data_IF_307806243754
#
_entry.id   IF_307806243754
#
_cell.length_a   1.000
_cell.length_b   1.000
_cell.length_c   1.000
_cell.angle_alpha   90.00
_cell.angle_beta   90.00
_cell.angle_gamma   90.00
#
_symmetry.space_group_name_H-M   'P 1'
#
loop_
_entity.id
_entity.type
_entity.pdbx_description
1 polymer ?
#
# COMPACT_ATOMS: atom_id res chain seq x y z
N UNK A 1 -62.81 -37.06 -1.58
CA UNK A 1 -63.49 -35.56 -2.04
C UNK A 1 -62.40 -34.85 -2.16
N UNK A 2 -61.72 -34.60 -3.14
CA UNK A 2 -60.78 -33.42 -3.26
C UNK A 2 -60.03 -32.85 -2.26
N UNK A 3 -58.77 -33.13 -2.11
CA UNK A 3 -57.57 -32.43 -1.53
C UNK A 3 -57.08 -30.94 -2.48
N UNK A 4 -57.33 -30.03 -2.73
CA UNK A 4 -56.76 -29.12 -2.97
C UNK A 4 -54.76 -28.68 -2.49
N UNK A 5 -54.16 -29.04 -3.68
CA UNK A 5 -52.78 -28.49 -3.35
C UNK A 5 -52.48 -27.34 -3.63
N UNK A 6 -52.32 -26.56 -2.87
CA UNK A 6 -52.07 -25.02 -3.44
C UNK A 6 -50.12 -24.48 -3.27
N UNK A 7 -50.05 -24.52 -4.54
CA UNK A 7 -48.47 -24.17 -4.97
C UNK A 7 -47.96 -22.91 -4.53
N UNK A 8 -47.08 -23.11 -3.14
CA UNK A 8 -46.63 -21.71 -3.05
C UNK A 8 -45.16 -21.41 -3.89
N UNK A 9 -44.81 -20.20 -5.06
CA UNK A 9 -44.45 -19.24 -5.04
C UNK A 9 -43.35 -18.94 -4.31
N UNK A 10 -41.96 -19.44 -4.46
CA UNK A 10 -40.51 -18.24 -4.10
C UNK A 10 -40.54 -17.33 -4.93
N UNK A 11 -41.36 -16.09 -3.75
CA UNK A 11 -40.66 -14.63 -3.43
C UNK A 11 -38.89 -15.22 -3.48
N UNK A 12 -38.48 -14.59 -4.91
CA UNK A 12 -36.89 -14.08 -5.17
C UNK A 12 -36.99 -12.15 -4.34
N UNK A 13 -36.51 -12.64 -3.39
CA UNK A 13 -36.40 -11.40 -2.75
C UNK A 13 -34.61 -11.14 -3.55
N UNK A 14 -34.92 -9.79 -4.27
CA UNK A 14 -33.90 -9.11 -4.57
C UNK A 14 -33.27 -8.06 -3.92
N UNK A 15 -31.89 -8.27 -3.36
CA UNK A 15 -31.19 -7.81 -2.87
C UNK A 15 -30.94 -6.26 -3.26
N UNK A 16 -31.86 -4.97 -3.92
CA UNK A 16 -31.37 -3.90 -4.28
C UNK A 16 -30.30 -3.58 -3.37
N UNK A 17 -29.15 -3.58 -3.75
CA UNK A 17 -27.75 -2.51 -3.19
C UNK A 17 -27.75 -0.99 -3.68
N UNK A 18 -28.82 -0.52 -2.32
CA UNK A 18 -29.16 0.70 -2.75
C UNK A 18 -27.43 1.22 -2.39
N UNK A 19 -26.67 2.11 -3.21
CA UNK A 19 -25.23 3.00 -2.74
C UNK A 19 -26.09 3.80 -1.49
N UNK A 20 -26.66 3.23 -0.60
CA UNK A 20 -26.61 4.64 0.52
C UNK A 20 -25.28 4.53 1.03
N UNK A 21 -24.99 5.77 1.24
CA UNK A 21 -23.57 6.44 2.12
C UNK A 21 -23.84 6.06 3.25
N UNK A 22 -22.63 5.52 3.88
CA UNK A 22 -22.73 5.00 5.25
C UNK A 22 -23.10 6.54 6.13
N UNK A 23 -23.58 6.28 7.20
CA UNK A 23 -23.86 7.47 8.49
C UNK A 23 -22.46 7.91 8.62
N UNK A 24 -22.21 8.74 9.31
CA UNK A 24 -21.14 9.78 10.14
C UNK A 24 -21.01 8.13 11.66
N UNK A 25 -20.12 8.13 11.67
CA UNK A 25 -19.52 7.11 12.66
C UNK A 25 -19.70 5.50 12.32
N UNK A 26 -20.00 5.48 11.05
CA UNK A 26 -20.21 4.09 10.60
C UNK A 26 -19.40 3.56 10.13
N UNK A 27 -19.14 2.02 9.68
CA UNK A 27 -18.33 1.62 9.53
C UNK A 27 -18.40 1.20 8.08
N UNK A 28 -17.33 1.78 7.37
CA UNK A 28 -17.24 2.04 5.90
C UNK A 28 -15.93 1.47 5.48
N UNK A 29 -15.55 -0.28 5.90
CA UNK A 29 -14.34 -0.72 5.53
C UNK A 29 -14.23 -1.72 6.44
N UNK A 30 -13.53 -2.96 6.12
CA UNK A 30 -12.74 -3.90 6.54
C UNK A 30 -13.26 -5.13 5.90
N UNK A 31 -11.69 -6.00 6.74
CA UNK A 31 -12.03 -7.30 6.24
C UNK A 31 -13.65 -7.54 5.97
N UNK A 32 -14.36 -8.61 5.69
CA UNK A 32 -15.46 -9.16 5.38
C UNK A 32 -16.74 -7.96 5.74
N UNK A 33 -16.64 -6.63 5.24
CA UNK A 33 -17.59 -5.60 5.32
C UNK A 33 -18.03 -5.65 4.08
N UNK A 34 -19.40 -6.02 3.89
CA UNK A 34 -20.04 -5.99 2.40
C UNK A 34 -20.90 -4.43 2.46
N UNK A 35 -21.03 -3.51 3.40
CA UNK A 35 -22.02 -2.41 3.55
C UNK A 35 -21.36 -1.49 2.47
N UNK A 36 -21.79 -0.14 2.60
CA UNK A 36 -21.87 0.88 1.92
C UNK A 36 -19.68 1.22 1.96
N UNK A 37 -19.13 1.30 1.46
CA UNK A 37 -18.05 2.50 1.35
C UNK A 37 -17.73 4.02 1.37
N UNK A 38 -18.55 4.62 0.92
CA UNK A 38 -18.56 5.53 1.28
C UNK A 38 -19.53 6.60 2.43
N UNK A 39 -19.05 7.56 2.79
CA UNK A 39 -19.30 8.02 4.00
C UNK A 39 -20.69 9.10 3.77
N UNK A 40 -21.34 9.81 4.35
CA UNK A 40 -22.05 10.74 3.98
C UNK A 40 -21.21 11.95 3.70
N UNK A 41 -21.88 13.25 2.75
CA UNK A 41 -21.33 14.26 2.81
C UNK A 41 -20.73 14.74 3.50
N UNK A 42 -19.56 15.38 3.77
CA UNK A 42 -18.22 15.89 4.99
C UNK A 42 -18.09 14.84 5.75
N UNK A 43 -18.07 13.65 5.53
CA UNK A 43 -17.53 12.98 5.96
C UNK A 43 -16.35 11.49 5.30
N UNK A 44 -15.31 11.28 5.85
CA UNK A 44 -14.17 10.36 5.04
C UNK A 44 -14.02 8.69 6.01
N UNK A 45 -14.39 8.22 5.21
CA UNK A 45 -13.85 6.42 5.48
C UNK A 45 -12.23 6.65 5.97
N UNK A 46 -12.32 6.44 7.38
CA UNK A 46 -10.50 6.42 7.82
C UNK A 46 -10.46 4.79 8.70
N UNK A 47 -9.50 4.55 8.44
CA UNK A 47 -8.51 3.53 8.64
C UNK A 47 -8.83 3.03 9.91
N UNK A 48 -8.98 2.53 11.17
CA UNK A 48 -8.93 1.55 12.19
C UNK A 48 -7.75 0.26 12.23
N UNK A 49 -8.39 -0.35 12.08
CA UNK A 49 -8.06 -1.77 11.80
C UNK A 49 -8.43 -2.28 10.39
N UNK A 50 -7.36 -3.78 10.31
CA UNK A 50 -7.96 -4.47 9.48
C UNK A 50 -9.67 -5.07 9.04
N UNK A 51 -10.02 -5.15 10.22
CA UNK A 51 -11.33 -5.72 10.42
C UNK A 51 -12.50 -4.20 10.18
N UNK A 52 -11.99 -3.36 10.44
CA UNK A 52 -12.82 -2.15 10.70
C UNK A 52 -12.41 -0.68 10.12
N UNK A 53 -13.02 0.36 9.33
CA UNK A 53 -12.65 1.52 8.98
C UNK A 53 -14.34 2.47 8.99
N UNK A 54 -13.71 3.50 9.84
CA UNK A 54 -15.08 4.67 10.48
C UNK A 54 -15.08 5.84 9.72
N UNK A 55 -16.38 6.18 9.43
CA UNK A 55 -16.62 7.33 9.02
C UNK A 55 -16.31 8.50 10.06
N UNK A 56 -15.34 9.37 9.74
CA UNK A 56 -15.23 10.48 10.45
C UNK A 56 -15.71 11.82 9.70
N UNK A 57 -15.81 13.27 10.53
CA UNK A 57 -15.59 14.89 10.01
C UNK A 57 -14.86 14.87 9.41
N UNK A 58 -14.98 15.09 8.07
CA UNK A 58 -13.80 15.98 7.29
C UNK A 58 -14.49 17.28 7.79
N UNK A 59 -13.18 18.45 7.95
CA UNK A 59 -13.64 19.94 8.37
C UNK A 59 -13.99 20.32 7.37
N UNK A 60 -15.19 21.31 7.16
CA UNK A 60 -15.87 21.82 6.00
C UNK A 60 -15.25 23.15 5.33
N UNK A 61 -14.87 23.31 4.42
CA UNK A 61 -14.67 24.75 3.62
C UNK A 61 -15.67 24.63 2.92
N UNK A 62 -16.93 25.44 2.55
CA UNK A 62 -18.05 26.05 1.55
C UNK A 62 -17.04 26.82 0.80
N UNK A 63 -17.20 25.99 -0.64
CA UNK A 63 -18.30 26.85 -1.82
C UNK A 63 -18.63 26.04 -3.14
N UNK A 64 -19.07 26.12 -3.59
CA UNK A 64 -20.00 25.33 -4.80
C UNK A 64 -20.08 26.77 -5.62
N UNK A 65 -19.72 26.59 -6.58
CA UNK A 65 -20.61 26.17 -8.34
C UNK A 65 -19.97 25.07 -9.31
N UNK A 66 -20.68 24.24 -9.66
CA UNK A 66 -21.12 24.04 -10.73
C UNK A 66 -20.82 23.28 -11.79
N UNK A 67 -21.33 22.26 -12.50
CA UNK A 67 -20.93 21.10 -13.48
C UNK A 67 -20.65 21.37 -14.95
N UNK A 68 -19.36 20.47 -15.40
CA UNK A 68 -19.83 20.41 -16.31
C UNK A 68 -19.01 18.63 -16.85
N UNK A 69 -19.80 17.67 -16.86
CA UNK A 69 -19.22 16.27 -17.01
C UNK A 69 -19.02 15.99 -18.55
N UNK A 70 -17.78 15.79 -18.79
CA UNK A 70 -17.21 14.68 -20.01
C UNK A 70 -16.15 13.98 -19.45
N UNK A 71 -17.14 12.42 -19.91
CA UNK A 71 -16.53 11.85 -20.11
C UNK A 71 -15.13 11.26 -21.08
N UNK A 72 -14.02 11.16 -21.17
CA UNK A 72 -12.52 10.57 -21.41
C UNK A 72 -11.80 9.97 -20.45
N UNK A 73 -11.46 8.89 -20.68
CA UNK A 73 -10.55 7.93 -20.34
C UNK A 73 -8.83 8.41 -20.69
N UNK A 74 -8.28 8.20 -19.89
CA UNK A 74 -6.81 8.01 -19.86
C UNK A 74 -5.73 9.70 -19.36
N UNK A 75 -4.90 9.08 -17.99
CA UNK A 75 -3.67 9.61 -17.78
C UNK A 75 -3.58 11.15 -16.71
N UNK A 76 -2.57 10.56 -16.14
CA UNK A 76 -2.29 11.58 -14.96
C UNK A 76 -2.49 12.71 -14.63
N UNK A 77 -2.66 13.55 -13.63
CA UNK A 77 -2.43 14.95 -13.46
C UNK A 77 -2.29 14.73 -11.54
N UNK A 78 -1.42 14.61 -11.06
CA UNK A 78 -0.50 15.58 -10.44
C UNK A 78 -1.07 16.40 -10.06
N UNK A 79 -0.40 15.98 -8.38
CA UNK A 79 -0.53 16.70 -7.29
C UNK A 79 0.10 18.44 -7.49
N UNK A 80 -1.15 19.40 -7.18
CA UNK A 80 -0.59 20.56 -7.03
C UNK A 80 0.29 20.76 -5.64
N UNK A 81 1.68 21.24 -5.65
CA UNK A 81 1.79 21.71 -4.34
C UNK A 81 2.05 22.72 -3.79
N UNK A 82 1.19 23.09 -2.47
CA UNK A 82 0.73 24.50 -1.99
C UNK A 82 2.06 24.87 -1.35
N UNK A 83 2.45 26.03 -1.65
CA UNK A 83 4.06 26.62 -1.21
C UNK A 83 3.40 27.71 0.10
N UNK A 84 2.98 26.47 0.83
CA UNK A 84 3.00 27.25 2.42
C UNK A 84 3.75 26.26 3.55
N UNK A 85 4.91 27.02 3.53
CA UNK A 85 5.67 26.91 4.69
C UNK A 85 5.51 26.58 5.88
N UNK A 86 5.30 25.59 6.71
CA UNK A 86 4.51 25.35 8.05
C UNK A 86 3.17 25.20 8.14
N UNK A 87 2.52 24.24 8.20
CA UNK A 87 1.76 23.61 8.65
C UNK A 87 1.34 21.87 8.39
N UNK A 88 1.67 21.49 9.19
CA UNK A 88 0.58 19.80 9.33
C UNK A 88 0.83 19.22 8.00
N UNK A 89 1.90 18.07 7.86
CA UNK A 89 2.19 16.53 6.80
C UNK A 89 0.56 16.46 7.07
N UNK A 90 0.11 15.89 6.10
CA UNK A 90 -1.00 14.06 6.41
C UNK A 90 0.31 13.32 6.92
N UNK A 91 0.16 12.51 7.89
CA UNK A 91 0.84 11.91 9.03
C UNK A 91 0.95 10.45 7.83
N UNK A 92 1.52 10.20 7.05
CA UNK A 92 1.43 8.91 6.21
C UNK A 92 2.24 7.66 7.09
N UNK A 93 1.60 7.44 8.41
CA UNK A 93 1.65 6.10 9.07
C UNK A 93 2.01 4.82 8.60
N UNK A 94 2.68 4.46 7.27
CA UNK A 94 2.99 2.90 6.72
C UNK A 94 4.21 2.25 7.34
N UNK A 95 4.24 0.97 7.94
CA UNK A 95 5.14 0.70 8.65
C UNK A 95 6.34 0.43 7.67
N UNK A 96 7.37 0.68 8.64
CA UNK A 96 8.42 0.87 7.66
C UNK A 96 9.28 -0.57 7.80
N UNK A 97 10.42 -0.84 6.68
CA UNK A 97 10.79 -2.16 6.38
C UNK A 97 12.15 -1.86 6.54
N UNK A 98 12.54 -3.21 7.16
CA UNK A 98 13.80 -3.69 8.06
C UNK A 98 14.24 -4.81 7.41
N UNK A 99 15.98 -5.02 7.77
CA UNK A 99 15.98 -6.23 7.36
C UNK A 99 16.03 -7.11 8.96
N UNK A 100 15.44 -8.20 8.92
CA UNK A 100 15.32 -8.83 9.86
C UNK A 100 16.61 -9.93 10.25
N UNK A 101 17.75 -10.22 9.87
CA UNK A 101 18.66 -11.26 10.09
C UNK A 101 19.94 -10.65 9.33
N UNK A 102 20.66 -11.49 9.38
CA UNK A 102 22.14 -11.48 9.13
C UNK A 102 23.00 -10.16 9.60
N UNK A 103 23.65 -9.53 9.31
CA UNK A 103 24.65 -8.48 9.97
C UNK A 103 23.52 -6.88 9.50
N UNK A 104 23.12 -6.84 8.68
CA UNK A 104 22.31 -6.10 8.15
C UNK A 104 20.86 -6.03 8.71
N UNK A 105 20.86 -6.93 10.23
CA UNK A 105 19.79 -6.49 11.24
C UNK A 105 19.21 -4.97 11.45
N UNK A 106 17.79 -4.21 11.56
CA UNK A 106 18.05 -2.96 11.47
C UNK A 106 18.11 -1.84 10.66
N UNK A 107 18.59 -2.37 9.84
CA UNK A 107 18.74 -1.65 8.53
C UNK A 107 17.39 -1.08 8.04
N UNK A 108 17.01 -0.38 7.14
CA UNK A 108 15.80 0.34 7.02
C UNK A 108 16.10 0.71 5.24
N UNK A 109 15.13 0.00 4.51
CA UNK A 109 14.36 0.32 3.43
C UNK A 109 13.94 2.06 3.29
N UNK A 110 14.73 2.34 2.04
CA UNK A 110 15.09 3.79 1.84
C UNK A 110 15.08 3.76 0.21
N UNK A 111 15.08 4.87 -0.47
CA UNK A 111 15.36 5.46 -1.75
C UNK A 111 17.46 6.36 -1.51
N UNK A 112 17.85 5.80 -2.43
CA UNK A 112 19.57 6.08 -2.01
C UNK A 112 18.82 7.89 -2.49
N UNK A 113 19.90 8.60 -1.70
CA UNK A 113 19.92 10.59 -2.15
C UNK A 113 20.78 10.34 -3.72
N UNK A 114 20.98 9.75 -3.95
CA UNK A 114 22.22 10.06 -5.37
C UNK A 114 21.40 9.32 -6.74
N UNK A 115 20.71 8.09 -6.29
CA UNK A 115 19.79 7.30 -7.77
C UNK A 115 18.84 7.02 -7.22
N UNK A 116 18.14 6.29 -8.07
CA UNK A 116 16.58 5.73 -7.87
C UNK A 116 16.56 4.22 -7.62
N UNK A 117 18.22 3.75 -6.71
CA UNK A 117 18.48 2.17 -5.93
C UNK A 117 17.32 1.89 -4.68
N UNK A 118 17.02 1.12 -4.51
CA UNK A 118 16.61 0.86 -3.20
C UNK A 118 17.77 0.28 -2.47
N UNK A 119 18.03 0.98 -1.17
CA UNK A 119 19.08 0.63 -0.51
C UNK A 119 18.81 0.18 1.42
N UNK A 120 19.12 -0.47 1.89
CA UNK A 120 19.37 -0.36 3.27
C UNK A 120 20.00 0.18 4.02
N UNK A 121 19.94 1.15 5.14
CA UNK A 121 20.32 2.22 6.02
C UNK A 121 20.31 2.42 7.16
N UNK A 122 20.41 3.89 7.91
CA UNK A 122 19.98 3.78 9.08
C UNK A 122 18.95 4.29 9.42
N UNK A 123 18.15 4.00 10.46
CA UNK A 123 16.94 4.15 10.68
C UNK A 123 16.33 5.96 10.96
N UNK A 124 17.59 6.86 10.60
CA UNK A 124 17.25 8.22 10.25
C UNK A 124 16.83 8.43 8.92
N UNK A 125 16.86 7.92 8.23
CA UNK A 125 16.65 7.77 6.59
C UNK A 125 15.77 6.68 6.26
N UNK A 126 14.80 5.86 6.91
CA UNK A 126 14.28 4.69 6.46
C UNK A 126 12.94 5.59 5.94
N UNK A 127 12.52 4.85 4.99
CA UNK A 127 11.81 4.84 4.18
C UNK A 127 10.21 4.65 5.26
N UNK A 128 8.58 5.40 4.73
CA UNK A 128 7.40 4.68 5.40
C UNK A 128 6.86 4.02 3.95
N UNK A 129 6.17 2.73 3.97
CA UNK A 129 5.40 2.47 3.01
C UNK A 129 3.93 2.33 3.17
N UNK A 130 3.49 2.10 2.39
CA UNK A 130 2.08 1.51 2.26
C UNK A 130 1.90 0.19 2.02
N UNK A 131 1.43 -0.91 2.94
CA UNK A 131 1.37 -2.42 2.07
C UNK A 131 0.42 -2.34 1.16
N UNK A 132 0.13 -3.27 -0.06
CA UNK A 132 -0.64 -3.21 -0.82
C UNK A 132 -0.13 -4.69 -1.50
N UNK A 133 -0.31 -5.07 -2.70
CA UNK A 133 0.08 -5.59 -3.91
C UNK A 133 1.15 -5.33 -4.58
N UNK A 134 1.22 -3.51 -4.43
CA UNK A 134 2.48 -2.91 -4.36
C UNK A 134 3.26 -2.43 -3.62
N UNK A 135 4.61 -2.16 -3.30
CA UNK A 135 5.19 -1.14 -2.10
C UNK A 135 5.64 0.27 -2.54
N UNK A 136 4.46 1.03 -1.58
CA UNK A 136 4.91 2.31 -2.24
C UNK A 136 5.61 2.69 -1.01
N UNK A 137 6.63 3.81 -1.54
CA UNK A 137 7.29 4.92 -0.80
C UNK A 137 6.77 5.94 -0.81
N UNK A 138 6.24 6.59 0.38
CA UNK A 138 5.65 8.12 0.49
C UNK A 138 7.26 9.19 0.14
N UNK A 139 7.00 10.01 -1.05
CA UNK A 139 7.95 10.60 -1.30
C UNK A 139 7.33 11.82 -1.97
N UNK A 140 8.28 13.02 -1.24
CA UNK A 140 7.77 14.56 -1.28
C UNK A 140 6.82 15.15 -1.09
N UNK A 141 6.01 16.21 -1.35
CA UNK A 141 4.91 17.11 -1.15
C UNK A 141 3.66 16.67 -1.81
N UNK A 142 2.94 15.89 -1.30
CA UNK A 142 1.45 15.05 -1.84
C UNK A 142 1.46 14.43 -3.15
N UNK A 143 1.05 12.93 -3.10
CA UNK A 143 1.19 12.21 -3.14
C UNK A 143 1.95 11.94 -4.41
N UNK A 144 3.28 11.95 -4.72
CA UNK A 144 3.93 11.18 -5.61
C UNK A 144 4.56 9.96 -4.90
N UNK A 145 3.51 8.93 -4.92
CA UNK A 145 4.37 7.70 -4.75
C UNK A 145 5.29 7.15 -5.62
N UNK A 146 6.64 6.40 -4.85
CA UNK A 146 7.21 5.86 -5.66
C UNK A 146 7.16 4.19 -5.39
N UNK A 147 6.89 3.30 -6.77
CA UNK A 147 6.31 2.14 -6.46
C UNK A 147 8.24 1.58 -6.63
N UNK A 148 8.24 0.27 -5.64
CA UNK A 148 9.18 -0.43 -5.21
C UNK A 148 9.62 -1.73 -6.31
N UNK A 149 9.90 -1.16 -7.48
CA UNK A 149 9.93 -2.52 -8.65
C UNK A 149 11.92 -3.44 -8.40
N UNK A 150 10.99 -4.53 -9.47
CA UNK A 150 12.37 -5.46 -9.59
C UNK A 150 12.77 -4.67 -10.93
N UNK A 151 14.29 -4.75 -11.25
CA UNK A 151 15.32 -4.32 -12.05
C UNK A 151 15.48 -5.50 -12.85
N UNK A 152 14.94 -5.88 -14.18
CA UNK A 152 15.77 -6.90 -15.45
C UNK A 152 17.21 -6.79 -14.78
N UNK A 153 17.75 -7.96 -14.87
CA UNK A 153 19.11 -8.37 -15.17
C UNK A 153 19.69 -9.60 -15.35
N UNK A 154 20.46 -10.16 -16.08
CA UNK A 154 21.08 -11.70 -16.77
C UNK A 154 21.01 -12.35 -15.26
N UNK A 155 21.75 -11.91 -14.14
CA UNK A 155 22.08 -12.40 -12.78
C UNK A 155 20.72 -13.11 -12.07
N UNK A 156 21.00 -14.30 -11.20
CA UNK A 156 20.28 -14.61 -10.00
C UNK A 156 20.02 -14.01 -9.03
N UNK A 157 20.56 -12.83 -9.19
CA UNK A 157 20.11 -11.81 -8.07
C UNK A 157 19.37 -10.41 -8.60
N UNK A 158 18.36 -9.92 -8.52
CA UNK A 158 17.70 -8.56 -9.21
C UNK A 158 18.11 -7.31 -8.84
N UNK A 159 18.33 -6.20 -8.85
CA UNK A 159 18.46 -4.75 -8.34
C UNK A 159 16.96 -4.12 -8.30
N UNK A 160 16.80 -4.27 -6.73
CA UNK A 160 15.79 -2.86 -6.68
C UNK A 160 15.51 -1.52 -6.99
N UNK A 161 14.50 -0.62 -7.31
CA UNK A 161 14.55 0.89 -7.74
C UNK A 161 13.47 1.11 -7.61
N UNK A 162 13.31 1.96 -7.10
CA UNK A 162 12.05 3.36 -7.12
C UNK A 162 11.68 4.12 -8.35
N UNK A 163 10.48 3.59 -8.78
CA UNK A 163 9.85 4.70 -10.12
C UNK A 163 8.49 5.06 -10.05
N UNK A 164 8.09 6.11 -10.71
CA UNK A 164 6.55 6.37 -10.77
C UNK A 164 5.57 5.39 -10.46
N UNK A 165 6.01 4.55 -11.69
CA UNK A 165 5.08 3.56 -12.08
C UNK A 165 5.46 2.38 -11.69
N UNK A 166 4.30 1.57 -10.81
CA UNK A 166 4.01 0.21 -10.74
C UNK A 166 4.44 -1.29 -11.66
N UNK A 167 5.97 -1.58 -12.07
CA UNK A 167 6.24 -2.46 -13.07
C UNK A 167 6.00 -3.83 -11.96
N UNK A 168 6.53 -4.02 -10.72
CA UNK A 168 6.26 -5.21 -9.67
C UNK A 168 5.15 -5.02 -8.87
N UNK A 169 4.34 -5.79 -9.35
CA UNK A 169 3.04 -5.69 -8.59
C UNK A 169 2.51 -7.06 -7.95
N UNK A 170 3.27 -7.95 -7.68
CA UNK A 170 2.99 -8.95 -7.17
C UNK A 170 3.65 -9.34 -5.30
N UNK A 171 3.88 -8.14 -5.21
CA UNK A 171 4.18 -8.13 -3.33
C UNK A 171 3.54 -8.93 -2.42
N UNK A 172 3.59 -9.33 -1.25
CA UNK A 172 3.38 -10.13 -0.51
C UNK A 172 3.54 -10.11 1.08
N UNK A 173 3.29 -9.98 1.99
CA UNK A 173 3.25 -9.89 3.58
C UNK A 173 3.17 -11.74 3.55
N UNK A 174 3.89 -12.16 4.03
CA UNK A 174 3.85 -13.89 4.37
C UNK A 174 4.77 -13.63 5.83
N UNK A 175 3.80 -14.73 6.66
CA UNK A 175 4.33 -15.60 8.16
C UNK A 175 4.12 -14.85 9.05
N UNK A 176 4.42 -14.69 10.11
CA UNK A 176 4.09 -14.05 11.75
C UNK A 176 4.73 -13.10 11.73
N UNK A 177 6.24 -12.79 10.77
CA UNK A 177 7.24 -11.64 10.70
C UNK A 177 6.70 -10.97 9.56
N UNK A 178 5.48 -11.11 9.16
CA UNK A 178 5.56 -10.14 7.90
C UNK A 178 6.37 -9.87 7.17
N UNK A 179 7.00 -10.57 6.65
CA UNK A 179 8.08 -11.09 5.56
C UNK A 179 7.50 -10.43 4.13
N UNK A 180 8.67 -9.46 3.46
CA UNK A 180 7.97 -9.06 2.21
C UNK A 180 8.26 -10.29 1.04
N UNK A 181 7.64 -10.81 0.57
CA UNK A 181 7.92 -11.87 -0.58
C UNK A 181 7.23 -11.22 -2.00
N UNK A 182 7.79 -11.67 -2.94
CA UNK A 182 7.56 -11.84 -4.27
C UNK A 182 7.20 -13.14 -5.14
N UNK A 183 6.35 -13.25 -5.72
CA UNK A 183 6.30 -14.79 -6.14
C UNK A 183 6.58 -15.91 -5.22
N UNK A 184 6.08 -16.08 -4.05
CA UNK A 184 6.69 -17.12 -3.02
C UNK A 184 8.16 -16.83 -2.30
N UNK A 185 8.87 -16.47 -2.81
CA UNK A 185 10.16 -16.01 -2.55
C UNK A 185 10.48 -14.48 -1.15
N UNK A 186 11.30 -15.11 -0.27
CA UNK A 186 11.45 -13.82 0.92
C UNK A 186 12.87 -13.32 0.62
N UNK A 187 13.73 -14.10 -0.14
CA UNK A 187 15.29 -13.79 -0.09
C UNK A 187 15.33 -12.86 -0.45
N UNK A 188 15.94 -11.94 0.22
CA UNK A 188 16.57 -10.38 -0.55
C UNK A 188 17.83 -10.53 -0.25
N UNK A 189 19.15 -9.71 -0.68
CA UNK A 189 20.56 -9.59 -0.81
C UNK A 189 21.12 -8.03 -0.06
N UNK A 190 21.77 -8.20 0.59
CA UNK A 190 22.44 -6.82 0.93
C UNK A 190 23.83 -6.60 1.26
N UNK A 191 24.25 -5.82 0.56
CA UNK A 191 25.78 -5.73 0.93
C UNK A 191 26.61 -4.45 1.76
N UNK A 192 27.66 -4.81 2.37
CA UNK A 192 27.70 -3.60 3.20
C UNK A 192 27.96 -2.13 2.34
N UNK A 193 27.65 -1.95 0.82
CA UNK A 193 27.37 -0.39 0.52
C UNK A 193 25.77 0.03 0.59
N UNK A 194 24.89 -0.84 1.37
CA UNK A 194 23.24 -0.99 1.33
C UNK A 194 22.52 -1.17 -0.10
N UNK A 195 23.61 -1.58 -0.74
CA UNK A 195 22.85 -2.17 -2.41
C UNK A 195 22.10 -2.77 -1.94
N UNK A 196 20.74 -3.06 -2.51
CA UNK A 196 19.24 -3.99 -2.26
C UNK A 196 19.02 -4.86 -2.99
N UNK A 197 19.15 -6.08 -3.32
CA UNK A 197 18.93 -7.07 -4.43
C UNK A 197 17.68 -8.01 -3.93
N UNK A 198 16.60 -8.85 -4.88
CA UNK A 198 15.71 -9.74 -4.72
C UNK A 198 16.09 -10.91 -5.36
N UNK A 199 16.80 -12.01 -4.65
CA UNK A 199 17.10 -13.23 -5.17
C UNK A 199 16.77 -14.29 -5.84
N UNK A 200 16.32 -14.24 -6.54
CA UNK A 200 16.12 -15.44 -7.71
C UNK A 200 16.94 -16.81 -7.75
N UNK A 201 17.93 -16.66 -7.26
CA UNK A 201 18.69 -17.89 -7.64
C UNK A 201 19.80 -17.97 -6.14
N UNK A 202 20.88 -18.37 -6.94
CA UNK A 202 22.61 -18.80 -5.36
C UNK A 202 23.43 -17.81 -5.29
N UNK A 203 23.78 -17.13 -6.96
CA UNK A 203 24.49 -16.17 -6.69
C UNK A 203 24.11 -15.02 -6.41
N UNK A 204 25.40 -14.62 -5.89
CA UNK A 204 25.39 -13.11 -4.88
C UNK A 204 26.38 -12.26 -5.51
N UNK A 205 25.86 -10.80 -5.68
CA UNK A 205 26.99 -9.98 -6.05
C UNK A 205 27.80 -9.62 -5.34
N UNK A 206 29.29 -9.10 -6.57
CA UNK A 206 30.30 -8.88 -5.99
C UNK A 206 30.66 -7.74 -4.86
N UNK A 207 31.11 -8.36 -3.81
CA UNK A 207 31.65 -7.43 -2.44
C UNK A 207 31.06 -8.18 -1.13
N UNK A 208 30.91 -7.88 -0.12
CA UNK A 208 30.29 -8.31 1.07
C UNK A 208 29.18 -8.00 1.41
N UNK A 209 28.27 -9.18 0.82
CA UNK A 209 27.04 -9.07 0.91
C UNK A 209 26.70 -10.57 1.25
N UNK A 210 25.15 -10.45 1.82
CA UNK A 210 24.55 -11.58 2.90
C UNK A 210 23.00 -11.74 2.44
N UNK A 211 22.96 -12.95 2.54
CA UNK A 211 21.21 -12.77 2.73
C UNK A 211 20.25 -12.75 3.87
N UNK A 212 19.42 -12.03 3.55
CA UNK A 212 18.30 -11.62 4.77
C UNK A 212 16.60 -11.25 3.90
N UNK A 213 15.62 -11.50 5.48
CA UNK A 213 14.25 -11.18 4.67
C UNK A 213 14.04 -9.42 5.18
N UNK A 214 13.43 -9.12 4.41
CA UNK A 214 12.82 -7.77 4.98
C UNK A 214 11.16 -7.99 5.49
N UNK A 215 10.99 -6.87 6.65
CA UNK A 215 9.84 -7.28 7.58
C UNK A 215 9.59 -5.49 7.52
N UNK A 216 8.07 -5.78 7.93
CA UNK A 216 7.36 -4.63 8.31
C UNK A 216 7.12 -4.42 9.80
N UNK A 217 7.55 -5.84 10.84
CA UNK A 217 7.13 -5.54 12.01
C UNK A 217 8.56 -5.78 12.67
N UNK A 218 8.14 -4.57 13.53
CA UNK A 218 9.12 -3.38 14.82
C UNK A 218 9.42 -4.38 15.93
N UNK A 219 8.84 -5.51 16.05
CA UNK A 219 8.93 -6.15 17.36
C UNK A 219 9.31 -7.55 17.17
N UNK A 220 10.51 -7.42 17.68
CA UNK A 220 11.28 -8.51 18.72
C UNK A 220 12.11 -7.99 19.44
#
# INVERSE_FOLDING_TARGET
MYFKFTTLLPAAIAATSALAQQKGWGQCGGIGWTGAITCVDGWSCVYSNPYFSQCLLAPSSSSIPTATTTTTTATSTGCVASNAAGALMPRASGPPIHALDGWAKDTWLQKSKTSSNAILGPAISKGWYLPASTIRLIYGTCPQFLYLNLVDASTSYKPLSFDISAKTTNWNYVGADWAISLNGSTAFITCDTGALYFQTGTELPPGNCTTTRLTTRSDI
#
